data_IF_899114469501
#
_entry.id   IF_899114469501
#
_cell.length_a   1.000
_cell.length_b   1.000
_cell.length_c   1.000
_cell.angle_alpha   90.00
_cell.angle_beta   90.00
_cell.angle_gamma   90.00
#
_symmetry.space_group_name_H-M   'P 1'
#
loop_
_entity.id
_entity.type
_entity.pdbx_description
1 polymer ?
#
# COMPACT_ATOMS: atom_id res chain seq x y z
N UNK A 1 8.20 28.87 10.79
CA UNK A 1 8.24 27.73 10.40
C UNK A 1 9.97 26.51 10.19
N UNK A 2 9.90 25.99 10.87
CA UNK A 2 11.48 25.10 11.37
C UNK A 2 11.78 24.31 9.68
N UNK A 3 12.21 24.72 9.21
CA UNK A 3 13.19 23.82 7.80
C UNK A 3 12.72 22.81 7.68
N UNK A 4 12.79 21.61 9.00
CA UNK A 4 12.15 20.74 8.73
C UNK A 4 10.85 20.03 8.64
N UNK A 5 10.20 21.06 9.01
CA UNK A 5 8.74 20.83 9.29
C UNK A 5 8.27 20.94 7.62
N UNK A 6 9.13 21.95 7.19
CA UNK A 6 9.04 22.48 5.40
C UNK A 6 9.30 21.30 4.54
N UNK A 7 10.10 20.44 4.93
CA UNK A 7 10.27 19.40 4.29
C UNK A 7 9.67 18.50 4.16
N UNK A 8 9.09 18.45 5.91
CA UNK A 8 7.80 17.11 5.79
C UNK A 8 7.03 17.40 5.07
N UNK A 9 5.80 18.44 5.62
CA UNK A 9 5.25 18.59 4.89
C UNK A 9 5.03 18.28 2.79
N UNK A 10 6.33 19.01 2.65
CA UNK A 10 6.44 18.76 0.64
C UNK A 10 6.90 17.38 0.77
N UNK A 11 7.15 16.64 1.31
CA UNK A 11 7.63 15.14 1.55
C UNK A 11 5.55 14.56 1.51
N UNK A 12 5.25 15.26 2.69
CA UNK A 12 3.70 14.54 2.58
C UNK A 12 3.14 15.08 1.55
N UNK A 13 2.75 16.65 0.81
CA UNK A 13 2.03 16.35 -0.55
C UNK A 13 2.65 16.00 -1.73
N UNK A 14 3.70 15.57 -1.74
CA UNK A 14 4.52 14.81 -2.74
C UNK A 14 4.04 13.82 -2.96
N UNK A 15 3.95 12.55 -1.42
CA UNK A 15 3.16 11.21 -1.58
C UNK A 15 1.69 11.37 -1.58
N UNK A 16 0.84 12.34 -1.22
CA UNK A 16 -0.33 12.66 -1.57
C UNK A 16 -0.45 12.82 -3.31
N UNK A 17 0.15 13.13 -3.96
CA UNK A 17 0.77 13.62 -5.25
C UNK A 17 0.31 12.56 -6.05
N UNK A 18 1.40 11.50 -5.69
CA UNK A 18 1.71 9.85 -5.84
C UNK A 18 0.36 9.37 -6.37
N UNK A 19 -0.20 9.42 -5.13
CA UNK A 19 -1.24 8.36 -4.43
C UNK A 19 -2.43 8.84 -6.14
N UNK A 20 -2.44 10.02 -6.20
CA UNK A 20 -3.49 10.28 -7.13
C UNK A 20 -3.25 10.01 -8.36
N UNK A 21 -2.15 10.42 -8.75
CA UNK A 21 -1.50 9.61 -9.98
C UNK A 21 -1.68 8.20 -10.06
N UNK A 22 -1.32 7.62 -9.06
CA UNK A 22 -2.10 6.10 -9.03
C UNK A 22 -2.80 5.70 -9.23
N UNK A 23 -4.11 6.26 -8.25
CA UNK A 23 -5.46 6.01 -8.80
C UNK A 23 -5.96 6.42 -10.02
N UNK A 24 -5.29 7.28 -10.76
CA UNK A 24 -5.94 7.67 -12.19
C UNK A 24 -4.75 6.45 -13.12
N UNK A 25 -3.86 6.05 -12.80
CA UNK A 25 -3.14 5.05 -13.46
C UNK A 25 -4.41 3.27 -13.04
N UNK A 26 -4.81 3.34 -11.83
CA UNK A 26 -5.74 2.32 -11.47
C UNK A 26 -6.89 2.17 -12.48
N UNK A 27 -7.80 3.38 -12.27
CA UNK A 27 -9.22 3.61 -13.02
C UNK A 27 -8.85 3.30 -14.75
N UNK A 28 -7.67 3.98 -14.74
CA UNK A 28 -7.21 3.16 -16.76
C UNK A 28 -7.00 1.39 -16.71
N UNK A 29 -6.54 1.13 -15.68
CA UNK A 29 -6.43 -0.50 -15.95
C UNK A 29 -7.48 -1.55 -15.69
N UNK A 30 -8.29 -0.66 -14.53
CA UNK A 30 -9.74 -1.21 -14.80
C UNK A 30 -10.87 -1.20 -16.02
N UNK A 31 -10.55 0.07 -16.45
CA UNK A 31 -11.71 0.27 -17.88
C UNK A 31 -10.65 -0.91 -18.88
N UNK A 32 -9.47 -0.96 -18.71
CA UNK A 32 -9.02 -2.13 -19.64
C UNK A 32 -8.80 -3.58 -19.62
N UNK A 33 -9.30 -3.74 -17.83
CA UNK A 33 -9.58 -4.98 -17.76
C UNK A 33 -10.86 -5.56 -17.55
N UNK A 34 -12.09 -4.62 -17.48
CA UNK A 34 -13.01 -5.31 -17.90
C UNK A 34 -13.08 -5.07 -19.36
N UNK A 35 -12.74 -4.63 -20.13
CA UNK A 35 -13.14 -4.31 -21.81
C UNK A 35 -12.52 -6.16 -22.36
N UNK A 36 -11.33 -6.47 -21.49
CA UNK A 36 -10.78 -7.88 -21.44
C UNK A 36 -11.71 -8.58 -20.69
N UNK A 37 -12.66 -8.57 -20.14
CA UNK A 37 -13.68 -9.52 -19.26
C UNK A 37 -13.57 -10.17 -17.74
N UNK A 38 -12.94 -9.35 -17.34
CA UNK A 38 -12.20 -9.01 -15.36
C UNK A 38 -13.15 -8.39 -15.18
N UNK A 39 -13.53 -9.15 -14.07
CA UNK A 39 -15.25 -8.39 -12.93
C UNK A 39 -14.14 -7.82 -12.31
N UNK A 40 -14.78 -6.31 -11.35
CA UNK A 40 -14.48 -5.94 -10.71
C UNK A 40 -15.39 -5.92 -9.40
N UNK A 41 -14.86 -7.18 -8.51
CA UNK A 41 -15.45 -7.32 -6.78
C UNK A 41 -15.87 -6.16 -6.32
N UNK A 42 -16.97 -6.33 -5.47
CA UNK A 42 -17.41 -5.21 -4.85
C UNK A 42 -16.80 -5.61 -3.55
N UNK A 43 -16.45 -4.40 -3.21
CA UNK A 43 -15.67 -3.73 -1.65
C UNK A 43 -16.15 -2.58 -0.90
N UNK A 44 -17.36 -3.14 -0.32
CA UNK A 44 -17.89 -1.66 0.04
C UNK A 44 -17.29 -1.23 1.58
N UNK A 45 -15.96 -1.60 1.94
CA UNK A 45 -15.00 -1.05 2.26
C UNK A 45 -13.67 -0.41 2.00
N UNK A 46 -14.15 -0.24 0.73
CA UNK A 46 -12.31 0.24 0.02
C UNK A 46 -12.45 1.76 0.24
N UNK A 47 -13.63 2.49 0.78
CA UNK A 47 -13.51 3.74 0.83
C UNK A 47 -12.77 4.43 2.51
N UNK A 48 -13.02 2.79 3.71
CA UNK A 48 -11.96 2.89 4.84
C UNK A 48 -10.65 2.95 4.45
N UNK A 49 -10.25 2.02 3.29
CA UNK A 49 -9.01 2.32 3.04
C UNK A 49 -7.96 3.50 2.15
N UNK A 50 -9.07 4.21 1.54
CA UNK A 50 -8.87 5.14 1.25
C UNK A 50 -9.10 6.58 1.83
N UNK A 51 -9.90 6.43 3.34
CA UNK A 51 -9.95 7.44 4.02
C UNK A 51 -9.23 7.38 5.19
N UNK A 52 -8.19 5.71 5.74
CA UNK A 52 -7.05 6.22 6.43
C UNK A 52 -6.25 6.63 5.68
N UNK A 53 -5.87 6.52 4.46
CA UNK A 53 -4.37 7.04 3.94
C UNK A 53 -4.64 8.42 4.66
N UNK A 54 -5.39 9.31 3.68
CA UNK A 54 -5.44 10.74 4.07
C UNK A 54 -5.82 11.11 5.69
N UNK A 55 -6.31 9.90 6.23
CA UNK A 55 -6.53 10.30 7.93
C UNK A 55 -4.71 10.64 8.33
N UNK A 56 -3.68 8.91 7.57
CA UNK A 56 -2.43 9.20 8.17
C UNK A 56 -1.76 10.83 7.61
N UNK A 57 -1.63 11.03 6.22
CA UNK A 57 -1.56 12.23 5.80
C UNK A 57 -1.37 13.40 6.35
N UNK A 58 -2.65 13.64 7.23
CA UNK A 58 -3.43 14.80 7.61
C UNK A 58 -3.35 14.89 8.92
N UNK A 59 -3.09 13.61 9.57
CA UNK A 59 -3.14 13.23 11.21
C UNK A 59 -1.47 13.99 11.50
N UNK A 60 -0.43 13.23 10.59
CA UNK A 60 1.33 13.39 10.38
C UNK A 60 1.67 14.89 10.17
N UNK A 61 0.76 15.66 9.66
CA UNK A 61 0.90 17.03 9.22
C UNK A 61 0.21 17.98 10.57
N UNK A 62 -1.00 17.54 11.01
CA UNK A 62 -1.36 18.08 11.95
C UNK A 62 -0.75 17.95 13.30
N UNK A 63 -0.25 16.39 13.69
CA UNK A 63 0.46 16.11 14.91
C UNK A 63 1.90 17.31 14.72
N UNK A 64 2.92 17.02 13.68
CA UNK A 64 3.82 17.56 13.39
C UNK A 64 3.59 19.12 13.70
N UNK A 65 2.97 19.99 13.21
CA UNK A 65 2.46 20.98 13.36
C UNK A 65 1.90 21.70 14.53
N UNK A 66 1.09 21.08 15.16
CA UNK A 66 -0.06 21.20 16.29
C UNK A 66 0.53 21.09 17.59
N UNK A 67 1.54 20.16 17.50
CA UNK A 67 2.02 19.42 18.62
C UNK A 67 3.69 19.50 18.62
N UNK A 68 4.56 20.63 18.03
CA UNK A 68 5.38 20.90 17.71
C UNK A 68 6.40 19.93 17.66
N UNK A 69 6.33 18.53 17.10
CA UNK A 69 7.18 17.58 17.24
C UNK A 69 8.25 17.76 17.04
N UNK A 70 9.39 17.36 17.63
CA UNK A 70 10.79 17.36 17.54
C UNK A 70 11.26 16.44 16.27
N UNK A 71 12.16 17.12 15.31
CA UNK A 71 13.18 16.35 14.14
C UNK A 71 13.97 15.90 14.67
N UNK A 72 14.29 14.40 14.66
CA UNK A 72 15.08 13.39 15.16
C UNK A 72 16.19 12.58 14.02
N UNK A 73 17.23 13.05 13.87
CA UNK A 73 17.66 12.81 12.67
C UNK A 73 18.42 11.47 12.77
N UNK A 74 18.06 10.86 13.86
CA UNK A 74 18.91 9.08 13.90
C UNK A 74 17.24 8.49 13.80
N UNK A 75 16.06 9.13 13.89
CA UNK A 75 15.26 8.19 13.94
C UNK A 75 14.36 8.75 12.38
N UNK A 76 14.40 10.11 11.56
CA UNK A 76 14.29 10.57 10.23
C UNK A 76 15.02 9.08 9.20
N UNK A 77 16.60 9.11 9.52
CA UNK A 77 16.99 8.36 8.31
C UNK A 77 16.56 7.07 8.44
N UNK A 78 16.76 6.09 9.30
CA UNK A 78 16.26 4.86 8.96
C UNK A 78 14.49 4.63 8.69
N UNK A 79 14.07 6.03 9.19
CA UNK A 79 12.50 5.75 8.35
C UNK A 79 12.52 5.78 6.99
N UNK A 80 12.81 7.22 7.27
CA UNK A 80 12.87 7.42 5.61
C UNK A 80 13.66 6.47 4.43
N UNK A 81 14.60 5.52 4.93
CA UNK A 81 15.11 4.48 4.36
C UNK A 81 14.37 2.92 4.18
N UNK A 82 13.15 3.15 4.97
CA UNK A 82 12.58 2.36 5.08
C UNK A 82 11.34 2.25 4.11
N UNK A 83 11.07 3.56 4.50
CA UNK A 83 9.89 4.59 3.09
C UNK A 83 10.24 4.48 1.98
N UNK A 84 11.31 5.07 1.68
CA UNK A 84 12.27 4.50 -0.37
C UNK A 84 12.15 3.02 -0.65
N UNK A 85 12.35 2.42 0.54
CA UNK A 85 12.50 1.03 0.11
C UNK A 85 11.25 0.36 0.04
N UNK A 86 10.00 0.27 0.58
CA UNK A 86 8.56 0.17 0.79
C UNK A 86 8.53 0.71 -0.64
N UNK A 87 8.58 2.05 -0.86
CA UNK A 87 8.63 2.43 -2.56
C UNK A 87 8.56 1.89 -3.55
N UNK A 88 10.20 1.34 -3.53
CA UNK A 88 10.66 0.43 -4.43
C UNK A 88 10.54 -0.64 -4.57
N UNK A 89 9.88 -1.36 -3.38
CA UNK A 89 8.97 -2.69 -3.73
C UNK A 89 7.32 -2.22 -4.22
N UNK A 90 7.05 -1.39 -3.73
CA UNK A 90 5.31 -1.13 -4.53
C UNK A 90 5.71 -0.99 -5.81
N UNK A 91 6.47 0.04 -6.15
CA UNK A 91 7.21 0.06 -7.95
C UNK A 91 7.42 -1.55 -8.73
N UNK A 92 8.40 -2.40 -7.82
CA UNK A 92 8.50 -3.56 -8.39
C UNK A 92 7.52 -4.39 -8.69
N UNK A 93 6.25 -4.55 -7.68
CA UNK A 93 5.06 -5.15 -8.30
C UNK A 93 4.10 -4.44 -9.00
N UNK A 94 3.95 -3.20 -8.93
CA UNK A 94 3.53 -2.25 -10.25
C UNK A 94 3.55 -2.42 -11.54
N UNK A 95 5.20 -2.56 -11.63
CA UNK A 95 5.78 -2.73 -13.16
C UNK A 95 5.60 -4.58 -13.25
N UNK A 96 5.73 -5.41 -12.28
CA UNK A 96 5.43 -6.88 -12.56
C UNK A 96 4.01 -7.12 -12.51
N UNK A 97 2.86 -6.87 -11.95
CA UNK A 97 1.95 -6.74 -12.64
C UNK A 97 0.97 -6.10 -13.99
N UNK A 98 2.21 -4.42 -14.18
CA UNK A 98 1.61 -3.80 -15.52
C UNK A 98 -0.29 -3.31 -15.18
N UNK A 99 -0.67 -4.13 -16.54
CA UNK A 99 -2.41 -4.11 -17.30
C UNK A 99 -2.95 -4.11 -16.06
N UNK A 100 -2.54 -5.69 -15.17
CA UNK A 100 -3.02 -6.13 -13.75
C UNK A 100 -2.87 -5.22 -12.59
N UNK A 101 -2.44 -4.02 -12.68
CA UNK A 101 -2.10 -4.01 -11.29
C UNK A 101 -3.52 -2.47 -10.97
N UNK A 102 -4.19 -2.97 -10.24
CA UNK A 102 -4.67 -1.67 -9.78
C UNK A 102 -5.27 -1.48 -8.29
N UNK A 103 -5.82 -0.79 -7.63
CA UNK A 103 -5.70 -0.30 -6.16
C UNK A 103 -7.34 -1.21 -5.08
N UNK A 104 -8.08 -1.93 -6.64
CA UNK A 104 -9.35 -2.17 -5.88
C UNK A 104 -9.03 -4.02 -6.26
N UNK A 105 -9.78 -4.43 -5.40
CA UNK A 105 -10.08 -6.20 -6.28
C UNK A 105 -10.87 -6.26 -7.50
N UNK A 106 -9.70 -6.95 -8.50
CA UNK A 106 -10.26 -7.29 -9.70
C UNK A 106 -10.25 -8.84 -9.57
N UNK A 107 -11.33 -9.48 -10.48
CA UNK A 107 -11.07 -10.55 -10.63
C UNK A 107 -10.64 -10.88 -12.22
N UNK A 108 -9.38 -10.83 -12.68
CA UNK A 108 -8.67 -10.82 -13.49
C UNK A 108 -8.10 -12.33 -13.78
N UNK A 109 -8.27 -13.43 -13.11
CA UNK A 109 -7.71 -14.53 -12.97
C UNK A 109 -7.78 -14.96 -14.55
N UNK A 110 -9.07 -15.02 -15.40
CA UNK A 110 -8.91 -15.23 -16.83
C UNK A 110 -7.99 -14.84 -17.51
N UNK A 111 -7.09 -13.69 -16.96
CA UNK A 111 -6.48 -12.87 -18.32
C UNK A 111 -4.94 -13.20 -17.38
N UNK A 112 -4.80 -14.54 -16.21
CA UNK A 112 -3.67 -15.10 -16.34
C UNK A 112 -2.67 -14.95 -14.95
N UNK A 113 -2.03 -15.50 -14.15
CA UNK A 113 -1.85 -15.56 -13.00
C UNK A 113 -0.04 -14.71 -12.82
N UNK A 114 0.15 -14.11 -12.60
CA UNK A 114 1.07 -13.15 -12.26
C UNK A 114 2.16 -14.02 -10.93
N UNK A 115 3.11 -14.43 -11.74
CA UNK A 115 4.49 -15.43 -10.50
C UNK A 115 5.40 -14.72 -10.56
N UNK A 116 5.65 -13.54 -11.52
CA UNK A 116 7.43 -13.37 -11.55
C UNK A 116 7.24 -11.96 -10.33
N UNK A 117 8.71 -11.22 -10.45
CA UNK A 117 8.66 -10.17 -9.80
C UNK A 117 8.88 -10.96 -8.07
N UNK A 118 8.34 -9.91 -7.41
CA UNK A 118 8.29 -10.43 -5.88
C UNK A 118 7.11 -11.10 -5.58
N UNK A 119 6.14 -11.73 -6.41
CA UNK A 119 4.95 -12.75 -6.59
C UNK A 119 5.96 -13.90 -6.17
N UNK A 120 7.30 -13.88 -7.05
CA UNK A 120 7.94 -15.09 -6.40
C UNK A 120 8.24 -15.75 -5.31
N UNK A 121 8.14 -14.88 -4.53
CA UNK A 121 8.41 -15.10 -3.13
C UNK A 121 7.40 -14.96 -2.04
N UNK A 122 6.30 -14.23 -2.19
CA UNK A 122 5.29 -13.73 -1.51
C UNK A 122 3.78 -13.50 -2.54
N UNK A 123 3.10 -13.64 -1.57
CA UNK A 123 1.49 -13.53 -2.72
C UNK A 123 1.14 -12.26 -2.29
N UNK A 124 1.37 -11.41 -0.83
CA UNK A 124 0.78 -9.85 -1.16
C UNK A 124 2.22 -8.97 -0.78
N UNK A 125 2.89 -8.83 -1.91
CA UNK A 125 4.25 -8.16 -1.42
C UNK A 125 3.96 -6.46 -1.36
N UNK A 126 2.69 -6.10 -2.15
CA UNK A 126 2.34 -4.48 -2.22
C UNK A 126 1.67 -3.93 -0.84
N UNK A 127 0.77 -5.11 0.20
CA UNK A 127 0.44 -4.92 1.36
C UNK A 127 1.23 -5.04 2.96
N UNK A 128 2.40 -5.85 2.19
CA UNK A 128 3.40 -5.28 2.80
C UNK A 128 4.52 -4.07 2.94
N UNK A 129 4.83 -3.59 1.77
CA UNK A 129 5.22 -2.26 1.04
C UNK A 129 4.40 -0.92 1.97
N UNK A 130 2.38 -1.03 1.99
CA UNK A 130 2.15 -0.05 1.91
C UNK A 130 1.84 -0.20 4.01
N UNK A 131 1.97 -1.13 4.52
CA UNK A 131 2.33 -1.26 5.43
C UNK A 131 3.51 -0.63 6.20
N UNK A 132 4.69 -0.80 5.72
CA UNK A 132 5.95 -0.27 6.22
C UNK A 132 5.91 1.32 5.89
N UNK A 133 5.52 1.63 4.88
CA UNK A 133 5.41 2.92 4.30
C UNK A 133 4.25 3.92 5.23
N UNK A 134 3.30 3.14 5.63
CA UNK A 134 2.20 3.76 6.78
C UNK A 134 2.42 4.05 7.72
N UNK A 135 3.52 3.02 8.29
CA UNK A 135 4.60 3.16 9.81
C UNK A 135 5.51 3.72 9.42
N UNK A 136 6.44 3.96 8.35
CA UNK A 136 7.82 5.05 8.35
C UNK A 136 7.74 6.02 7.91
N UNK A 137 6.22 6.51 7.26
CA UNK A 137 6.45 7.83 6.79
C UNK A 137 6.13 9.20 7.88
N UNK A 138 5.05 8.57 8.64
CA UNK A 138 4.78 9.61 10.23
C UNK A 138 6.29 9.66 10.60
N UNK A 139 6.72 8.63 10.91
CA UNK A 139 7.51 8.65 12.21
C UNK A 139 9.11 9.54 11.82
N UNK A 140 9.10 9.40 10.02
CA UNK A 140 10.30 10.47 9.42
C UNK A 140 10.16 12.04 10.12
N UNK A 141 9.32 12.48 11.24
CA UNK A 141 8.86 13.63 11.93
C UNK A 141 8.58 13.26 13.23
N UNK A 142 9.13 12.30 13.54
CA UNK A 142 8.09 12.01 14.73
C UNK A 142 6.84 11.99 15.29
N UNK A 143 5.45 11.98 14.10
CA UNK A 143 4.09 11.97 14.31
C UNK A 143 3.92 10.23 14.95
N UNK A 144 4.57 9.94 15.94
CA UNK A 144 4.50 8.41 16.58
C UNK A 144 2.52 8.08 16.95
N UNK A 145 1.72 9.14 17.02
CA UNK A 145 0.82 8.85 17.50
C UNK A 145 -0.39 8.57 16.21
N UNK A 146 0.13 9.36 14.99
CA UNK A 146 -0.64 8.86 14.00
C UNK A 146 0.02 8.03 13.65
N UNK A 147 1.10 7.90 13.50
CA UNK A 147 1.68 5.96 13.28
C UNK A 147 1.02 4.91 13.68
N UNK A 148 1.48 4.83 15.08
CA UNK A 148 0.35 4.15 15.73
C UNK A 148 -1.13 3.87 14.94
N UNK A 149 -1.49 5.02 15.88
CA UNK A 149 -2.82 4.85 15.25
C UNK A 149 -3.58 4.32 13.87
N UNK A 150 -2.64 4.81 13.06
CA UNK A 150 -2.18 4.41 10.80
C UNK A 150 -1.96 2.91 11.17
N UNK A 151 -1.33 2.42 12.05
CA UNK A 151 -0.74 1.16 11.41
C UNK A 151 -2.34 0.03 12.10
N UNK A 152 -2.56 0.17 13.21
CA UNK A 152 -3.42 -0.53 14.28
C UNK A 152 -4.76 -0.41 13.10
N UNK A 153 -4.92 0.78 12.62
CA UNK A 153 -6.21 0.63 11.85
C UNK A 153 -6.32 0.28 10.81
N UNK A 154 -4.89 -0.04 9.89
CA UNK A 154 -4.70 -0.89 8.75
C UNK A 154 -4.84 -2.11 8.93
N UNK A 155 -3.82 -2.45 10.16
CA UNK A 155 -4.57 -4.22 10.06
C UNK A 155 -5.52 -4.68 10.36
N UNK A 156 -6.72 -3.55 10.58
CA UNK A 156 -8.32 -4.11 10.62
C UNK A 156 -8.52 -3.84 9.16
N UNK A 157 -8.08 -2.83 8.59
CA UNK A 157 -8.51 -2.83 6.89
C UNK A 157 -8.45 -3.85 6.13
N UNK A 158 -6.59 -4.20 6.53
CA UNK A 158 -6.25 -5.06 5.74
C UNK A 158 -6.30 -6.65 5.77
N UNK A 159 -6.61 -6.90 7.00
CA UNK A 159 -7.85 -8.12 7.57
C UNK A 159 -8.36 -8.71 6.82
N UNK A 160 -9.41 -7.64 6.46
CA UNK A 160 -10.59 -7.54 5.68
C UNK A 160 -10.49 -7.84 4.59
N UNK A 161 -9.57 -6.75 3.88
CA UNK A 161 -9.18 -7.08 2.31
C UNK A 161 -9.00 -8.08 1.91
N UNK A 162 -7.79 -8.70 2.77
CA UNK A 162 -6.86 -9.94 2.14
C UNK A 162 -7.32 -11.15 1.98
N UNK A 163 -8.75 -11.23 3.04
CA UNK A 163 -10.17 -12.51 2.78
C UNK A 163 -10.90 -12.36 1.81
N UNK A 164 -11.18 -10.92 1.41
CA UNK A 164 -11.62 -10.90 0.22
C UNK A 164 -11.08 -11.04 -1.28
N UNK A 165 -9.94 -10.66 -0.86
CA UNK A 165 -9.20 -10.95 -1.71
C UNK A 165 -8.66 -12.40 -2.67
N UNK A 166 -7.96 -13.04 -1.21
CA UNK A 166 -7.60 -14.71 -1.30
C UNK A 166 -8.65 -14.92 -2.01
N UNK A 167 -10.27 -14.77 -1.21
CA UNK A 167 -11.19 -15.79 -1.72
C UNK A 167 -11.43 -15.93 -3.34
N UNK A 168 -10.99 -14.71 -4.30
CA UNK A 168 -11.27 -14.89 -5.30
C UNK A 168 -10.05 -15.05 -6.09
N UNK A 169 -8.67 -15.01 -5.35
CA UNK A 169 -7.89 -15.52 -6.65
C UNK A 169 -7.73 -16.74 -6.51
N UNK A 170 -7.99 -17.23 -5.05
CA UNK A 170 -8.01 -19.13 -4.86
C UNK A 170 -9.50 -19.79 -5.30
N UNK A 171 -10.60 -19.15 -5.71
CA UNK A 171 -11.66 -19.65 -6.51
C UNK A 171 -10.46 -20.22 -8.09
N UNK A 172 -9.49 -19.47 -8.53
CA UNK A 172 -8.92 -19.86 -10.02
C UNK A 172 -7.57 -21.14 -9.38
N UNK A 173 -7.80 -22.44 -10.27
CA UNK A 173 -7.17 -23.31 -10.16
C UNK A 173 -5.47 -23.01 -10.32
N UNK A 174 -5.77 -22.12 -11.20
CA UNK A 174 -3.97 -22.05 -11.61
C UNK A 174 -3.27 -20.83 -10.79
N UNK A 175 -3.98 -20.19 -10.00
CA UNK A 175 -3.77 -19.41 -8.75
C UNK A 175 -3.37 -20.03 -7.43
N UNK A 176 -4.13 -21.02 -7.42
CA UNK A 176 -4.09 -21.64 -6.11
C UNK A 176 -2.82 -23.05 -6.22
N UNK A 177 -2.57 -23.78 -7.40
CA UNK A 177 -1.37 -23.88 -7.98
C UNK A 177 -0.22 -23.32 -7.76
N UNK A 178 -0.01 -22.31 -8.44
CA UNK A 178 1.26 -21.72 -8.70
C UNK A 178 1.53 -20.37 -7.02
N UNK A 179 -0.03 -20.19 -6.08
CA UNK A 179 0.63 -19.43 -5.12
C UNK A 179 0.34 -20.06 -3.78
N UNK A 180 -0.19 -21.55 -3.44
CA UNK A 180 -0.45 -22.73 -2.44
C UNK A 180 1.19 -22.69 -1.97
N UNK A 181 1.36 -22.64 -0.71
CA UNK A 181 2.75 -22.48 -0.19
C UNK A 181 3.66 -21.39 0.22
N UNK A 182 2.80 -20.47 -0.92
CA UNK A 182 3.87 -19.23 -0.45
C UNK A 182 3.63 -18.50 1.01
N UNK A 183 4.51 -17.66 1.42
CA UNK A 183 4.19 -16.76 2.39
C UNK A 183 3.30 -15.63 2.01
N UNK A 184 2.58 -15.10 2.74
CA UNK A 184 1.78 -13.89 2.42
C UNK A 184 2.48 -12.68 2.14
N UNK A 185 3.04 -12.07 2.89
CA UNK A 185 4.13 -10.90 3.36
C UNK A 185 5.47 -10.81 3.39
N UNK A 186 6.13 -12.08 4.25
CA UNK A 186 7.25 -12.15 3.91
C UNK A 186 7.89 -13.53 3.65
N UNK A 187 9.25 -13.92 3.37
CA UNK A 187 9.52 -14.84 2.91
C UNK A 187 10.10 -15.70 4.11
N UNK A 188 9.37 -16.63 4.38
CA UNK A 188 9.62 -17.96 5.77
C UNK A 188 8.86 -17.01 7.16
N UNK A 189 7.93 -16.42 6.90
CA UNK A 189 6.86 -16.23 7.58
C UNK A 189 5.67 -15.90 7.23
N UNK A 190 5.00 -16.89 7.81
CA UNK A 190 3.54 -17.33 7.20
C UNK A 190 2.73 -16.66 5.82
#
# INVERSE_FOLDING_TARGET
>A
MDVSIVAFLGLLLAVALLRLAELRISKRHQREMRARGAAKIDEPRFRWMVLLHIAVLLGAALEVVLLGRPFIFWLAAPMLAVFLAANAVRWWVIRTLGEHWNVQVMDSTRLGVVTSGPFRYVRHPNYAAVFAEMLALPLIHTAWMTAAAGAIAHIGVLAQRLSTEERVLFANPDYRAAMTGKPRFLPGLF
#
